data_IF_617421741668
#
_entry.id   IF_617421741668
#
_cell.length_a   1.000
_cell.length_b   1.000
_cell.length_c   1.000
_cell.angle_alpha   90.00
_cell.angle_beta   90.00
_cell.angle_gamma   90.00
#
_symmetry.space_group_name_H-M   'P 1'
#
loop_
_entity.id
_entity.type
_entity.pdbx_description
1 polymer ?
#
# COMPACT_ATOMS: atom_id res chain seq x y z
N UNK A 1 15.09 8.05 -2.06
CA UNK A 1 13.81 8.52 -1.63
C UNK A 1 12.43 7.61 -1.92
N UNK A 2 11.71 8.01 -3.24
CA UNK A 2 10.71 7.15 -3.85
C UNK A 2 10.47 5.50 -3.14
N UNK A 3 11.61 5.03 -3.50
CA UNK A 3 11.68 3.42 -3.15
C UNK A 3 11.40 2.98 -1.77
N UNK A 4 11.44 3.74 -0.53
CA UNK A 4 11.90 3.58 0.35
C UNK A 4 9.84 3.81 1.25
N UNK A 5 9.27 5.13 0.72
CA UNK A 5 7.98 5.20 1.06
C UNK A 5 7.50 4.04 0.24
N UNK A 6 7.33 3.64 -0.98
CA UNK A 6 6.84 2.46 -1.57
C UNK A 6 6.89 1.34 -0.89
N UNK A 7 7.84 1.32 -0.12
CA UNK A 7 8.25 -0.13 0.50
C UNK A 7 7.29 -0.46 2.19
N UNK A 8 7.76 0.72 2.50
CA UNK A 8 6.48 0.70 3.71
C UNK A 8 4.83 1.00 3.42
N UNK A 9 4.61 1.69 2.67
CA UNK A 9 3.39 1.49 2.02
C UNK A 9 2.74 -0.13 2.08
N UNK A 10 4.31 -1.19 1.08
CA UNK A 10 3.59 -2.34 0.78
C UNK A 10 3.67 -2.85 1.95
N UNK A 11 4.02 -2.93 2.50
CA UNK A 11 4.35 -3.93 4.12
C UNK A 11 3.04 -3.29 5.03
N UNK A 12 2.85 -2.01 5.05
CA UNK A 12 1.50 -1.93 5.47
C UNK A 12 0.11 -2.73 5.49
N UNK A 13 0.41 -2.80 4.04
CA UNK A 13 -1.41 -3.50 3.31
C UNK A 13 -1.28 -4.44 3.35
N UNK A 14 0.23 -5.46 2.99
CA UNK A 14 0.43 -7.03 3.64
C UNK A 14 0.09 -7.36 5.00
N UNK A 15 0.36 -6.54 6.01
CA UNK A 15 0.56 -6.71 7.26
C UNK A 15 -1.17 -6.85 7.83
N UNK A 16 -1.72 -5.46 7.39
CA UNK A 16 -3.57 -5.41 7.37
C UNK A 16 -4.11 -6.56 6.67
N UNK A 17 -3.67 -7.50 5.24
CA UNK A 17 -4.20 -8.60 4.59
C UNK A 17 -4.21 -10.03 5.89
N UNK A 18 -2.74 -10.11 6.32
CA UNK A 18 -2.63 -10.77 6.99
C UNK A 18 -3.35 -10.66 8.71
N UNK A 19 -3.47 -9.58 9.60
CA UNK A 19 -4.42 -9.17 10.40
C UNK A 19 -5.63 -9.37 10.36
N UNK A 20 -6.26 -9.38 9.07
CA UNK A 20 -7.65 -9.51 8.47
C UNK A 20 -7.90 -10.79 8.06
N UNK A 21 -6.62 -11.70 8.01
CA UNK A 21 -6.77 -13.06 7.11
C UNK A 21 -7.33 -12.99 5.89
N UNK A 22 -7.18 -11.81 5.18
CA UNK A 22 -7.27 -11.91 3.84
C UNK A 22 -6.63 -12.12 2.51
N UNK A 23 -6.71 -12.28 1.71
CA UNK A 23 -5.90 -12.66 0.19
C UNK A 23 -5.41 -11.40 -0.56
N UNK A 24 -4.55 -11.58 -1.54
CA UNK A 24 -4.89 -10.45 -2.61
C UNK A 24 -5.90 -10.69 -3.66
N UNK A 25 -6.13 -11.84 -3.56
CA UNK A 25 -7.27 -12.36 -4.76
C UNK A 25 -8.43 -12.03 -3.98
N UNK A 26 -8.59 -11.87 -2.50
CA UNK A 26 -10.23 -11.30 -1.90
C UNK A 26 -9.76 -9.10 -2.12
N UNK A 27 -9.07 -9.07 -2.15
CA UNK A 27 -8.66 -7.38 -2.29
C UNK A 27 -8.91 -7.24 -3.68
N UNK A 28 -8.05 -8.01 -4.38
CA UNK A 28 -8.29 -7.71 -6.38
C UNK A 28 -10.26 -8.11 -6.03
N UNK A 29 -11.12 -8.10 -5.81
CA UNK A 29 -12.37 -8.82 -5.91
C UNK A 29 -12.92 -6.94 -5.07
N UNK A 30 -12.26 -6.98 -3.86
CA UNK A 30 -13.28 -5.47 -3.34
C UNK A 30 -12.79 -4.48 -3.90
N UNK A 31 -11.31 -4.30 -4.68
CA UNK A 31 -11.55 -2.95 -5.29
C UNK A 31 -11.50 -2.72 -6.88
N UNK A 32 -11.53 -4.52 -7.54
CA UNK A 32 -12.03 -4.29 -8.94
C UNK A 32 -10.77 -4.11 -9.63
N UNK A 33 -9.13 -3.78 -8.86
CA UNK A 33 -8.08 -4.13 -9.35
C UNK A 33 -7.71 -5.18 -9.81
N UNK A 34 -6.75 -5.27 -10.81
CA UNK A 34 -6.92 -6.72 -11.56
C UNK A 34 -5.33 -7.69 -10.30
N UNK A 35 -5.79 -8.89 -10.09
CA UNK A 35 -4.60 -9.43 -9.05
C UNK A 35 -3.84 -9.45 -9.84
N UNK A 36 -2.90 -9.55 -11.10
CA UNK A 36 -1.52 -9.17 -11.41
C UNK A 36 -1.17 -8.27 -11.36
N UNK A 37 -1.69 -6.93 -11.42
CA UNK A 37 -1.72 -5.74 -10.62
C UNK A 37 -1.68 -5.57 -9.51
N UNK A 38 -2.32 -6.05 -8.53
CA UNK A 38 -1.77 -6.49 -7.21
C UNK A 38 -0.30 -6.96 -6.72
N UNK A 39 -0.53 -8.06 -7.65
CA UNK A 39 0.81 -8.91 -6.96
C UNK A 39 2.04 -8.29 -7.66
N UNK A 40 1.98 -6.91 -8.66
CA UNK A 40 3.05 -6.48 -8.99
C UNK A 40 3.52 -5.44 -7.83
N UNK A 41 2.55 -4.31 -7.26
CA UNK A 41 2.25 -4.08 -6.56
C UNK A 41 2.66 -3.70 -5.55
N UNK A 42 2.31 -5.21 -4.87
CA UNK A 42 2.68 -5.65 -3.32
C UNK A 42 3.78 -6.30 -3.37
N UNK A 43 4.76 -6.67 -4.13
CA UNK A 43 5.94 -7.26 -4.33
C UNK A 43 6.65 -7.05 -3.20
N UNK A 44 7.45 -8.11 -2.44
CA UNK A 44 8.11 -7.82 -1.23
C UNK A 44 9.25 -6.93 -1.64
N UNK A 45 10.15 -7.65 -2.93
CA UNK A 45 11.66 -6.93 -3.17
C UNK A 45 11.61 -5.72 -4.20
N UNK A 46 10.51 -5.82 -4.79
CA UNK A 46 10.22 -4.55 -6.07
C UNK A 46 9.08 -4.47 -6.64
N UNK A 47 8.34 -3.67 -5.32
CA UNK A 47 7.44 -3.21 -5.68
C UNK A 47 6.84 -2.25 -6.81
N UNK A 48 5.80 -2.15 -7.67
CA UNK A 48 5.55 -1.43 -8.86
C UNK A 48 5.10 -0.29 -8.31
N UNK A 49 4.90 1.23 -8.77
CA UNK A 49 4.73 2.46 -8.34
C UNK A 49 2.97 2.16 -8.39
N UNK A 50 1.93 2.61 -7.60
CA UNK A 50 0.68 2.45 -6.88
C UNK A 50 0.50 4.12 -7.36
N UNK A 51 -0.68 4.25 -7.99
CA UNK A 51 -1.11 5.84 -7.59
C UNK A 51 -2.28 6.11 -6.52
N UNK A 52 -2.42 7.20 -6.82
CA UNK A 52 -4.13 7.65 -5.56
C UNK A 52 -5.00 7.17 -5.16
N UNK A 53 -5.50 7.25 -6.31
CA UNK A 53 -6.51 6.46 -6.80
C UNK A 53 -6.97 4.63 -6.16
N UNK A 54 -5.88 4.12 -6.96
CA UNK A 54 -5.64 2.55 -6.64
C UNK A 54 -5.15 2.53 -4.54
N UNK A 55 -4.64 3.74 -4.11
CA UNK A 55 -4.54 4.06 -2.77
C UNK A 55 -5.71 3.92 -1.94
N UNK A 56 -6.09 4.68 -2.33
CA UNK A 56 -7.91 5.04 -1.45
C UNK A 56 -8.43 3.92 -1.96
N UNK A 57 -8.40 3.35 -3.06
CA UNK A 57 -9.54 2.11 -3.20
C UNK A 57 -9.02 0.73 -2.01
N UNK A 58 -7.45 0.46 -2.06
CA UNK A 58 -6.62 -0.39 -1.12
C UNK A 58 -7.11 -0.53 0.37
N UNK A 59 -7.00 1.32 0.52
CA UNK A 59 -7.30 1.61 2.02
C UNK A 59 -8.89 1.36 2.07
N UNK A 60 -9.81 1.76 1.83
CA UNK A 60 -11.13 1.36 1.65
C UNK A 60 -11.59 0.19 2.20
N UNK A 61 -11.30 -0.78 0.96
CA UNK A 61 -11.14 -2.01 0.68
C UNK A 61 -10.73 -2.81 2.34
N UNK A 62 -9.65 -1.95 2.74
CA UNK A 62 -8.98 -2.89 4.32
C UNK A 62 -9.42 -1.97 5.51
N UNK A 63 -10.30 -0.96 5.31
CA UNK A 63 -11.28 -0.59 6.25
C UNK A 63 -10.06 0.28 6.90
N UNK A 64 -9.21 1.21 6.21
CA UNK A 64 -7.83 2.19 6.60
C UNK A 64 -8.04 3.20 6.07
N UNK A 65 -7.95 4.62 7.04
CA UNK A 65 -7.92 5.72 6.84
C UNK A 65 -6.60 5.78 5.61
N UNK A 66 -6.71 6.24 4.72
CA UNK A 66 -5.76 6.22 3.41
C UNK A 66 -4.24 7.41 3.66
N UNK A 67 -5.04 8.26 4.54
CA UNK A 67 -3.57 8.81 5.25
C UNK A 67 -2.90 8.24 6.19
N UNK A 68 -3.21 7.56 6.34
CA UNK A 68 -2.02 6.14 7.37
C UNK A 68 -1.25 5.31 6.40
N UNK A 69 -1.60 5.38 5.16
CA UNK A 69 -1.00 4.36 4.04
C UNK A 69 0.28 5.64 3.74
N UNK A 70 -0.34 6.81 3.61
CA UNK A 70 0.58 7.91 3.14
C UNK A 70 1.74 8.60 4.37
N UNK A 71 1.39 8.31 5.79
CA UNK A 71 2.30 8.96 6.85
C UNK A 71 3.63 8.61 6.58
N UNK A 72 4.20 7.44 5.96
CA UNK A 72 5.57 6.97 5.79
C UNK A 72 5.95 8.27 4.72
N UNK A 73 5.30 8.61 3.50
CA UNK A 73 6.35 9.75 2.70
C UNK A 73 6.23 11.00 3.49
N UNK A 74 5.10 10.99 4.47
CA UNK A 74 5.57 12.50 5.15
C UNK A 74 6.93 12.44 6.40
N UNK A 75 7.12 11.55 6.90
CA UNK A 75 8.07 11.57 8.14
C UNK A 75 8.97 11.71 6.82
N UNK A 76 9.43 10.91 5.66
CA UNK A 76 10.81 11.37 4.90
C UNK A 76 10.51 12.42 4.04
N UNK A 77 10.10 13.07 4.48
CA UNK A 77 9.59 14.89 3.62
C UNK A 77 10.14 15.55 4.99
N UNK A 78 9.75 15.51 6.70
CA UNK A 78 10.51 16.56 7.42
C UNK A 78 11.73 15.94 7.95
N UNK A 79 12.04 14.85 8.10
CA UNK A 79 13.68 14.25 8.34
C UNK A 79 14.77 15.30 7.71
N UNK A 80 15.05 16.69 7.56
CA UNK A 80 15.92 17.28 7.51
C UNK A 80 16.29 18.54 8.48
N UNK A 81 16.02 18.22 10.53
CA UNK A 81 16.79 19.49 10.80
C UNK A 81 18.50 19.30 10.53
N UNK A 82 18.91 20.45 10.39
CA UNK A 82 20.36 20.82 10.17
C UNK A 82 21.20 19.95 11.21
#
# INVERSE_FOLDING_TARGET
MRRQATRVTVELIRDALGAQRRTQEWLAIATGIPLRTLSRKLHLTSPSPTNLEELVLIAGALDIEPAKLLEPLKEASHGHPD
#
